data_IF_406238695790
#
_entry.id   IF_406238695790
#
_cell.length_a   1.000
_cell.length_b   1.000
_cell.length_c   1.000
_cell.angle_alpha   90.00
_cell.angle_beta   90.00
_cell.angle_gamma   90.00
#
_symmetry.space_group_name_H-M   'P 1'
#
loop_
_entity.id
_entity.type
_entity.pdbx_description
1 polymer ?
#
# COMPACT_ATOMS: atom_id res chain seq x y z
N UNK A 1 -34.93 -27.75 -10.50
CA UNK A 1 -35.40 -26.37 -9.73
C UNK A 1 -34.39 -26.45 -8.34
N UNK A 2 -33.52 -26.01 -8.31
CA UNK A 2 -32.37 -26.07 -7.50
C UNK A 2 -31.89 -24.93 -6.51
N UNK A 3 -32.95 -24.52 -5.42
CA UNK A 3 -32.88 -23.65 -4.33
C UNK A 3 -31.71 -22.92 -4.45
N UNK A 4 -31.53 -21.29 -5.15
CA UNK A 4 -30.27 -20.94 -4.00
C UNK A 4 -29.78 -21.65 -2.45
N UNK A 5 -28.61 -21.94 -2.26
CA UNK A 5 -27.95 -22.64 -1.11
C UNK A 5 -27.77 -20.73 -0.85
N UNK A 6 -29.02 -20.92 0.66
CA UNK A 6 -28.92 -19.22 1.52
C UNK A 6 -27.62 -19.23 1.77
N UNK A 7 -27.00 -18.31 1.80
CA UNK A 7 -25.79 -17.33 2.48
C UNK A 7 -25.77 -17.70 4.31
N UNK A 8 -25.72 -19.06 4.10
CA UNK A 8 -25.51 -19.55 6.23
C UNK A 8 -24.05 -18.53 6.30
N UNK A 9 -24.09 -17.62 7.23
CA UNK A 9 -23.34 -17.23 7.61
C UNK A 9 -21.75 -18.51 8.12
N UNK A 10 -20.99 -18.46 8.09
CA UNK A 10 -19.76 -19.86 8.04
C UNK A 10 -19.47 -19.76 9.81
N UNK A 11 -19.65 -18.39 10.20
CA UNK A 11 -19.71 -18.41 11.48
C UNK A 11 -21.04 -18.35 12.34
N UNK A 12 -21.73 -19.35 13.15
CA UNK A 12 -22.88 -19.05 14.09
C UNK A 12 -22.23 -18.14 15.36
N UNK A 13 -20.95 -18.26 15.48
CA UNK A 13 -21.40 -17.22 16.94
C UNK A 13 -20.09 -15.75 16.69
N UNK A 14 -20.91 -14.66 16.66
CA UNK A 14 -20.37 -13.57 16.19
C UNK A 14 -19.19 -13.46 17.25
N UNK A 15 -18.64 -13.34 18.39
CA UNK A 15 -17.00 -13.54 18.55
C UNK A 15 -16.30 -14.18 17.88
N UNK A 16 -16.52 -15.41 17.09
CA UNK A 16 -15.49 -16.43 16.68
C UNK A 16 -15.17 -15.63 15.11
N UNK A 17 -16.61 -15.00 14.54
CA UNK A 17 -16.17 -13.45 13.04
C UNK A 17 -15.13 -12.82 13.82
N UNK A 18 -15.14 -11.57 14.77
CA UNK A 18 -14.91 -10.81 15.40
C UNK A 18 -13.32 -11.22 15.14
N UNK A 19 -13.12 -12.68 16.35
CA UNK A 19 -11.98 -12.74 16.33
C UNK A 19 -11.03 -12.92 15.41
N UNK A 20 -11.77 -13.61 14.22
CA UNK A 20 -11.09 -13.92 12.71
C UNK A 20 -10.97 -12.55 11.96
N UNK A 21 -11.71 -11.53 12.04
CA UNK A 21 -11.19 -10.46 11.42
C UNK A 21 -10.72 -9.63 12.29
N UNK A 22 -10.14 -9.47 13.51
CA UNK A 22 -9.28 -8.93 13.87
C UNK A 22 -8.32 -9.51 13.58
N UNK A 23 -7.98 -11.35 13.58
CA UNK A 23 -6.28 -11.57 13.51
C UNK A 23 -6.15 -11.39 11.86
N UNK A 24 -6.59 -11.08 10.87
CA UNK A 24 -6.88 -10.80 9.66
C UNK A 24 -5.97 -9.46 9.61
N UNK A 25 -6.78 -8.51 10.18
CA UNK A 25 -6.27 -7.23 10.40
C UNK A 25 -4.62 -7.02 11.28
N UNK A 26 -4.83 -7.97 12.18
CA UNK A 26 -3.55 -8.15 12.84
C UNK A 26 -2.35 -8.25 11.96
N UNK A 27 -2.28 -9.11 10.86
CA UNK A 27 -1.89 -9.43 9.86
C UNK A 27 -1.32 -9.14 8.83
N UNK A 28 -2.56 -8.45 8.31
CA UNK A 28 -2.16 -7.18 7.20
C UNK A 28 -1.62 -5.90 8.07
N UNK A 29 -1.88 -5.56 9.54
CA UNK A 29 -0.97 -4.53 10.27
C UNK A 29 0.52 -4.48 9.69
N UNK A 30 1.17 -6.23 10.37
CA UNK A 30 2.39 -6.65 10.61
C UNK A 30 2.82 -6.20 8.93
N UNK A 31 2.04 -6.77 7.52
CA UNK A 31 2.63 -6.57 6.16
C UNK A 31 2.83 -5.17 6.02
N UNK A 32 1.58 -4.39 6.55
CA UNK A 32 1.78 -3.02 5.81
C UNK A 32 2.56 -2.32 6.24
N UNK A 33 2.72 -2.08 7.92
CA UNK A 33 4.39 -1.89 8.85
C UNK A 33 5.42 -2.00 7.90
N UNK A 34 5.53 -3.36 7.84
CA UNK A 34 7.06 -3.83 7.19
C UNK A 34 6.95 -3.14 5.75
N UNK A 35 6.32 -3.00 4.88
CA UNK A 35 5.91 -1.91 3.77
C UNK A 35 6.45 -1.04 4.12
N UNK A 36 5.75 -0.03 4.65
CA UNK A 36 5.75 1.16 4.54
C UNK A 36 7.29 2.15 5.65
N UNK A 37 7.71 0.61 6.65
CA UNK A 37 8.60 1.58 7.53
C UNK A 37 9.86 1.90 7.38
N UNK A 38 10.80 1.02 5.99
CA UNK A 38 11.91 1.25 5.00
C UNK A 38 12.07 2.13 4.91
N UNK A 39 10.46 3.18 4.04
CA UNK A 39 10.44 4.69 3.39
C UNK A 39 11.04 5.66 4.73
N UNK A 40 10.77 6.00 5.51
CA UNK A 40 11.28 6.70 6.74
C UNK A 40 12.41 6.74 7.12
N UNK A 41 12.74 5.17 7.54
CA UNK A 41 14.28 4.70 7.70
C UNK A 41 15.28 5.21 6.60
N UNK A 42 14.86 5.81 5.50
CA UNK A 42 15.48 6.27 4.31
C UNK A 42 17.19 7.01 4.52
N UNK A 43 16.93 8.01 5.46
CA UNK A 43 18.61 8.61 5.70
C UNK A 43 19.39 7.68 6.64
N UNK A 44 18.76 6.93 7.50
CA UNK A 44 19.77 6.07 8.69
C UNK A 44 20.17 4.32 7.28
N UNK A 45 19.28 4.27 6.20
CA UNK A 45 19.56 3.27 5.77
C UNK A 45 20.72 4.10 4.73
N UNK A 46 20.35 4.74 4.15
CA UNK A 46 21.68 5.23 3.18
C UNK A 46 22.62 5.82 4.25
N UNK A 47 22.74 6.36 4.79
CA UNK A 47 23.71 6.58 5.79
C UNK A 47 24.56 5.66 6.01
N UNK A 48 24.19 4.55 6.96
CA UNK A 48 24.88 3.16 7.34
C UNK A 48 25.33 2.42 6.19
N UNK A 49 24.50 2.22 4.89
CA UNK A 49 24.55 1.02 3.88
C UNK A 49 25.46 1.97 3.04
N UNK A 50 25.90 3.28 3.37
CA UNK A 50 26.44 4.24 2.13
C UNK A 50 26.09 4.00 0.76
N UNK A 51 24.53 3.92 0.66
CA UNK A 51 23.37 4.01 -0.32
C UNK A 51 23.40 5.33 -1.00
N UNK A 52 22.95 5.17 -2.55
CA UNK A 52 22.74 6.11 -3.19
C UNK A 52 21.70 6.42 -3.28
N UNK A 53 20.81 7.30 -3.58
CA UNK A 53 18.87 7.41 -3.74
C UNK A 53 18.78 6.54 -4.81
N UNK A 54 19.50 6.15 -5.77
CA UNK A 54 18.66 5.17 -7.16
C UNK A 54 18.94 3.69 -6.20
N UNK A 55 20.00 3.46 -5.13
CA UNK A 55 20.15 2.02 -5.00
C UNK A 55 19.08 1.99 -3.71
N UNK A 56 18.46 3.29 -2.88
CA UNK A 56 17.37 3.07 -1.82
C UNK A 56 15.96 2.98 -2.65
N UNK A 57 16.25 3.67 -3.30
CA UNK A 57 14.63 3.98 -4.71
C UNK A 57 14.36 2.18 -5.47
N UNK A 58 15.59 1.48 -5.55
CA UNK A 58 15.49 -0.02 -5.80
C UNK A 58 15.00 -0.70 -5.01
N UNK A 59 15.68 -0.58 -3.39
CA UNK A 59 15.37 -1.28 -2.60
C UNK A 59 13.59 -1.42 -2.12
N UNK A 60 12.79 -0.13 -2.17
CA UNK A 60 11.23 0.17 -1.98
C UNK A 60 10.48 -0.41 -3.47
N UNK A 61 11.56 -0.35 -4.57
CA UNK A 61 10.76 -0.95 -5.73
C UNK A 61 10.83 -2.62 -6.09
N UNK A 62 11.69 -2.69 -5.33
CA UNK A 62 11.85 -4.53 -5.78
C UNK A 62 10.64 -5.19 -4.80
N UNK A 63 10.73 -4.43 -3.48
CA UNK A 63 9.57 -5.09 -2.92
C UNK A 63 7.88 -4.81 -3.66
N UNK A 64 8.00 -3.77 -4.02
CA UNK A 64 5.96 -3.38 -4.84
C UNK A 64 6.43 -4.19 -6.18
N UNK A 65 7.03 -4.32 -6.85
CA UNK A 65 7.12 -5.21 -7.91
C UNK A 65 7.04 -6.30 -7.98
N UNK A 66 7.86 -7.10 -6.50
CA UNK A 66 7.55 -8.60 -6.27
C UNK A 66 5.91 -8.89 -6.01
N UNK A 67 5.62 -8.08 -5.06
CA UNK A 67 4.30 -7.71 -4.51
C UNK A 67 2.98 -8.06 -5.69
N UNK A 68 3.43 -6.72 -6.61
CA UNK A 68 2.43 -6.84 -7.85
C UNK A 68 2.29 -8.53 -8.64
N UNK A 69 4.09 -8.65 -8.95
CA UNK A 69 3.79 -9.98 -9.67
C UNK A 69 3.22 -10.45 -9.45
N UNK A 70 3.78 -11.62 -7.93
CA UNK A 70 3.11 -12.26 -7.10
C UNK A 70 1.46 -11.62 -7.37
N UNK A 71 1.03 -11.16 -6.82
CA UNK A 71 -0.25 -10.54 -6.94
C UNK A 71 -0.56 -11.38 -8.30
N UNK A 72 -0.23 -11.39 -9.12
CA UNK A 72 -0.88 -12.04 -9.77
C UNK A 72 -0.81 -13.11 -10.15
N UNK A 73 0.18 -13.16 -10.09
CA UNK A 73 0.41 -14.73 -10.05
C UNK A 73 -0.77 -15.80 -9.57
N UNK A 74 -0.64 -15.58 -8.10
CA UNK A 74 -1.42 -15.91 -6.83
C UNK A 74 -2.84 -15.96 -7.54
N UNK A 75 -3.12 -15.32 -8.13
CA UNK A 75 -4.55 -15.34 -8.93
C UNK A 75 -4.99 -16.38 -9.58
N UNK A 76 -3.84 -17.05 -10.56
CA UNK A 76 -3.82 -18.03 -10.80
C UNK A 76 -3.66 -19.40 -10.48
N UNK A 77 -3.11 -19.26 -9.32
CA UNK A 77 -2.55 -20.75 -8.14
C UNK A 77 -3.66 -20.56 -7.64
N UNK A 78 -4.01 -19.85 -6.56
CA UNK A 78 -4.51 -19.29 -5.24
C UNK A 78 -5.60 -20.68 -5.02
N UNK A 79 -6.62 -20.72 -6.19
CA UNK A 79 -7.64 -21.43 -5.83
C UNK A 79 -7.73 -23.26 -5.58
N UNK A 80 -6.36 -23.50 -5.70
CA UNK A 80 -5.90 -24.82 -6.03
C UNK A 80 -5.71 -25.29 -4.66
N UNK A 81 -5.36 -24.51 -3.33
CA UNK A 81 -4.96 -24.31 -1.97
C UNK A 81 -6.19 -24.52 -1.50
N UNK A 82 -6.17 -25.09 0.09
CA UNK A 82 -6.89 -24.90 1.15
C UNK A 82 -6.26 -23.69 1.57
N UNK A 83 -7.40 -22.57 2.11
CA UNK A 83 -7.24 -20.72 2.34
C UNK A 83 -6.65 -20.98 3.64
N UNK A 84 -6.75 -21.86 4.79
CA UNK A 84 -6.11 -21.85 5.69
C UNK A 84 -4.52 -22.24 5.63
N UNK A 85 -4.43 -23.05 4.72
CA UNK A 85 -2.42 -23.69 4.73
C UNK A 85 -1.94 -22.71 3.52
N UNK A 86 -2.70 -22.59 2.94
CA UNK A 86 -2.07 -21.04 1.92
C UNK A 86 -1.69 -19.77 2.76
N UNK A 87 -2.47 -19.64 3.68
CA UNK A 87 -2.42 -18.43 4.86
C UNK A 87 -1.48 -18.69 5.24
N UNK A 88 -1.63 -19.64 6.16
CA UNK A 88 -0.39 -20.04 6.98
C UNK A 88 1.14 -20.26 6.57
N UNK A 89 1.21 -20.48 4.97
CA UNK A 89 2.36 -20.80 4.43
C UNK A 89 2.48 -19.48 3.74
N UNK A 90 2.31 -18.69 3.28
CA UNK A 90 2.56 -17.72 2.69
C UNK A 90 2.57 -16.46 3.54
N UNK A 91 2.35 -16.52 5.21
CA UNK A 91 2.23 -15.74 5.76
C UNK A 91 3.98 -16.04 6.85
N UNK A 92 4.34 -17.47 6.70
CA UNK A 92 5.73 -18.10 6.84
C UNK A 92 6.34 -17.01 5.93
N UNK A 93 6.68 -17.56 4.91
CA UNK A 93 7.15 -17.08 4.13
C UNK A 93 7.37 -15.15 4.47
N UNK A 94 6.53 -14.46 3.99
CA UNK A 94 6.13 -13.37 4.74
C UNK A 94 7.16 -13.01 5.89
N UNK A 95 7.05 -13.90 6.99
CA UNK A 95 7.98 -14.00 8.25
C UNK A 95 9.12 -13.64 8.10
N UNK A 96 9.61 -15.20 7.26
CA UNK A 96 10.79 -15.18 6.76
C UNK A 96 11.71 -14.73 5.94
N UNK A 97 11.16 -13.36 5.14
CA UNK A 97 11.49 -12.54 4.31
C UNK A 97 11.83 -10.96 4.77
N UNK A 98 10.84 -11.12 6.04
CA UNK A 98 11.15 -10.06 6.97
C UNK A 98 12.33 -10.15 8.18
N UNK A 99 12.67 -11.69 8.66
CA UNK A 99 13.69 -11.94 9.16
C UNK A 99 15.06 -11.55 8.64
N UNK A 100 15.02 -12.54 7.15
CA UNK A 100 16.13 -11.90 6.35
C UNK A 100 16.43 -10.57 6.18
N UNK A 101 15.12 -9.58 6.45
CA UNK A 101 15.86 -7.65 6.23
C UNK A 101 16.71 -7.70 7.40
N UNK A 102 16.04 -8.52 8.77
CA UNK A 102 16.88 -8.30 9.79
C UNK A 102 18.18 -8.70 9.72
N UNK A 103 18.30 -9.75 9.40
CA UNK A 103 19.32 -10.21 9.15
C UNK A 103 20.86 -9.92 8.27
N UNK A 104 20.06 -9.28 7.53
CA UNK A 104 21.02 -8.92 6.11
C UNK A 104 22.24 -7.98 6.22
N UNK A 105 23.59 -8.03 6.06
CA UNK A 105 24.85 -8.01 6.72
C UNK A 105 24.89 -6.62 5.13
N UNK A 106 24.70 -6.29 4.09
CA UNK A 106 24.63 -5.32 3.33
C UNK A 106 23.15 -5.20 2.60
N UNK A 107 23.75 -3.86 1.29
CA UNK A 107 22.40 -3.40 0.81
C UNK A 107 22.39 -4.72 -0.60
N UNK A 108 22.33 -5.56 -0.72
CA UNK A 108 22.33 -6.46 -1.83
C UNK A 108 21.57 -8.05 -1.38
N UNK A 109 21.63 -8.22 -0.12
CA UNK A 109 20.87 -8.97 0.44
C UNK A 109 19.85 -8.60 1.61
N UNK A 110 20.02 -7.47 1.53
CA UNK A 110 18.31 -6.30 1.84
C UNK A 110 17.82 -6.46 0.87
N UNK A 111 17.74 -5.52 -0.38
CA UNK A 111 17.68 -5.97 -1.61
C UNK A 111 16.66 -6.95 -1.73
N UNK A 112 17.42 -8.37 -1.78
CA UNK A 112 17.03 -9.81 -1.98
C UNK A 112 15.51 -10.38 -1.19
N UNK A 113 15.96 -9.67 0.47
CA UNK A 113 14.87 -10.18 1.00
C UNK A 113 13.80 -9.46 1.47
N UNK A 114 13.42 -7.93 0.78
CA UNK A 114 12.68 -6.64 0.53
C UNK A 114 12.09 -8.00 -1.01
N UNK A 115 12.63 -7.84 -1.92
CA UNK A 115 11.65 -9.34 -3.26
C UNK A 115 11.02 -10.41 -2.60
N UNK A 116 11.60 -11.05 -1.38
CA UNK A 116 10.83 -11.83 -0.80
C UNK A 116 9.65 -12.21 -0.06
N UNK A 117 9.89 -10.52 0.66
CA UNK A 117 8.56 -10.03 1.61
C UNK A 117 7.41 -9.45 0.60
N UNK A 118 8.12 -8.93 -0.25
CA UNK A 118 6.87 -8.60 -1.53
C UNK A 118 6.29 -9.35 -2.50
N UNK A 119 7.17 -10.52 -2.33
CA UNK A 119 6.52 -11.40 -2.64
C UNK A 119 5.17 -12.28 -2.28
N UNK A 120 5.65 -12.65 -1.24
CA UNK A 120 5.10 -13.23 -0.14
C UNK A 120 3.83 -11.89 0.13
N UNK A 121 3.99 -10.76 0.64
CA UNK A 121 2.96 -9.65 0.86
C UNK A 121 1.79 -9.68 -0.25
N UNK A 122 2.45 -9.70 -1.35
CA UNK A 122 1.31 -8.96 -2.35
C UNK A 122 0.07 -10.53 -2.27
N UNK A 123 0.83 -11.76 -2.29
CA UNK A 123 -0.18 -12.98 -2.61
C UNK A 123 -0.96 -13.03 -1.05
N UNK A 124 -0.56 -12.52 0.19
CA UNK A 124 -1.34 -12.60 1.44
C UNK A 124 -2.05 -11.22 1.49
N UNK A 125 -1.77 -10.58 0.86
CA UNK A 125 -3.23 -9.06 0.36
C UNK A 125 -4.20 -9.97 -0.51
N UNK A 126 -3.89 -10.94 -1.52
CA UNK A 126 -5.33 -11.12 -2.45
C UNK A 126 -5.66 -12.29 -1.22
N UNK A 127 -5.08 -13.23 -0.16
CA UNK A 127 -5.40 -14.36 0.83
C UNK A 127 -6.49 -13.83 1.49
N UNK A 128 -6.10 -12.55 2.65
CA UNK A 128 -6.92 -11.72 3.23
C UNK A 128 -8.22 -11.19 2.74
N UNK A 129 -8.38 -10.92 1.56
CA UNK A 129 -10.11 -10.74 0.68
C UNK A 129 -10.53 -11.43 -0.05
N UNK A 130 -10.11 -12.84 -0.13
CA UNK A 130 -10.22 -14.46 -0.72
C UNK A 130 -10.96 -15.12 0.89
N UNK A 131 -10.10 -15.08 1.86
CA UNK A 131 -10.65 -15.75 3.30
C UNK A 131 -12.02 -14.94 3.79
N UNK A 132 -12.30 -13.35 3.86
CA UNK A 132 -13.10 -12.27 3.74
C UNK A 132 -14.33 -12.94 2.96
N UNK A 133 -13.94 -13.05 1.33
CA UNK A 133 -15.19 -13.04 0.64
C UNK A 133 -15.73 -14.74 0.37
N UNK A 134 -14.75 -16.05 1.20
CA UNK A 134 -15.36 -17.08 1.71
C UNK A 134 -15.78 -17.18 2.70
N UNK A 135 -15.91 -16.54 3.27
CA UNK A 135 -16.20 -16.57 5.35
C UNK A 135 -17.32 -15.52 5.34
N UNK A 136 -17.80 -14.46 4.83
CA UNK A 136 -18.27 -13.56 5.45
C UNK A 136 -20.05 -13.61 4.52
N UNK A 137 -20.79 -12.98 4.94
CA UNK A 137 -21.82 -13.32 4.03
C UNK A 137 -21.72 -11.44 3.21
N UNK A 138 -22.48 -11.82 2.14
CA UNK A 138 -22.04 -10.21 0.95
C UNK A 138 -22.58 -9.40 1.29
N UNK A 139 -23.82 -9.57 2.14
CA UNK A 139 -24.21 -8.40 2.76
C UNK A 139 -22.91 -7.28 4.13
N UNK A 140 -22.51 -8.01 4.65
CA UNK A 140 -21.29 -7.58 5.53
C UNK A 140 -19.82 -7.61 5.13
N UNK A 141 -19.71 -8.27 4.07
CA UNK A 141 -17.83 -8.22 3.45
C UNK A 141 -17.56 -7.02 3.49
N UNK A 142 -17.99 -5.67 2.91
CA UNK A 142 -17.65 -4.35 2.98
C UNK A 142 -17.41 -3.71 4.51
N UNK A 143 -18.14 -3.92 5.18
CA UNK A 143 -17.60 -3.54 6.51
C UNK A 143 -16.39 -4.46 7.50
N UNK A 144 -16.43 -5.81 7.20
CA UNK A 144 -15.67 -6.83 6.99
C UNK A 144 -14.19 -6.10 6.47
N UNK A 145 -14.32 -5.58 5.07
CA UNK A 145 -13.11 -5.91 4.36
C UNK A 145 -12.35 -4.04 4.77
N UNK A 146 -13.67 -3.40 5.14
CA UNK A 146 -13.35 -1.94 6.08
C UNK A 146 -12.71 -1.93 7.08
N UNK A 147 -13.08 -2.77 8.21
CA UNK A 147 -12.12 -3.44 9.65
C UNK A 147 -11.08 -3.71 9.21
N UNK A 148 -10.62 -4.97 8.33
CA UNK A 148 -9.59 -4.66 7.69
C UNK A 148 -8.41 -4.18 7.09
N UNK A 149 -8.78 -3.23 6.66
CA UNK A 149 -8.46 -1.98 5.88
C UNK A 149 -7.70 -1.02 6.74
N UNK A 150 -8.69 -0.71 7.88
CA UNK A 150 -8.03 0.01 9.56
C UNK A 150 -6.10 -0.11 9.35
N UNK A 151 -6.21 -1.11 9.45
CA UNK A 151 -4.78 -1.47 9.74
C UNK A 151 -3.62 -0.81 9.19
N UNK A 152 -3.83 -0.41 7.70
CA UNK A 152 -3.70 1.31 7.39
C UNK A 152 -3.04 1.99 7.91
N UNK A 153 -4.05 2.67 8.85
CA UNK A 153 -4.36 3.95 9.25
C UNK A 153 -3.64 3.34 10.63
N UNK A 154 -3.78 2.40 11.37
CA UNK A 154 -3.21 1.86 12.87
C UNK A 154 -1.62 1.71 12.40
N UNK A 155 -1.14 1.26 11.50
CA UNK A 155 0.30 1.05 10.61
C UNK A 155 0.75 2.95 11.14
N UNK A 156 0.07 3.96 10.05
CA UNK A 156 0.38 5.00 10.00
C UNK A 156 0.51 5.48 11.41
N UNK A 157 -0.43 5.49 12.11
CA UNK A 157 -0.23 6.06 13.29
C UNK A 157 0.50 5.61 14.47
N UNK A 158 0.74 3.90 14.42
CA UNK A 158 1.10 3.64 15.29
C UNK A 158 2.86 2.47 15.32
N UNK A 159 2.15 2.08 13.44
CA UNK A 159 3.69 1.04 13.05
C UNK A 159 4.57 2.20 13.09
N UNK A 160 4.47 2.88 11.84
CA UNK A 160 5.40 3.97 11.40
C UNK A 160 6.34 4.77 12.39
N UNK A 161 6.04 5.35 13.73
CA UNK A 161 6.18 5.63 14.52
C UNK A 161 7.32 4.99 15.33
N UNK A 162 6.82 3.89 15.85
CA UNK A 162 7.44 2.95 16.69
C UNK A 162 8.51 2.06 15.95
N UNK A 163 8.05 2.25 15.22
CA UNK A 163 9.47 1.22 13.96
C UNK A 163 10.53 2.87 14.04
N UNK A 164 10.18 3.82 13.48
CA UNK A 164 11.61 4.70 13.61
C UNK A 164 12.11 4.85 15.04
N UNK A 165 10.71 4.82 15.98
CA UNK A 165 11.80 5.03 16.95
C UNK A 165 12.53 3.60 17.54
N UNK A 166 12.03 2.38 17.15
CA UNK A 166 13.34 1.36 17.35
C UNK A 166 14.04 1.39 16.54
N UNK A 167 14.55 2.07 15.52
CA UNK A 167 15.43 1.88 14.51
C UNK A 167 16.52 3.18 15.14
N UNK A 168 16.24 4.55 15.72
CA UNK A 168 16.89 5.37 15.75
C UNK A 168 17.50 5.24 17.16
N UNK A 169 17.01 4.38 18.11
CA UNK A 169 17.56 3.82 19.60
C UNK A 169 18.38 2.36 19.47
N UNK A 170 17.78 1.76 18.92
CA UNK A 170 18.38 0.51 18.56
C UNK A 170 19.11 -0.40 17.12
N UNK A 171 19.37 0.63 16.21
CA UNK A 171 19.64 0.44 15.25
C UNK A 171 18.68 -0.11 13.83
N UNK A 172 18.93 -0.17 13.02
CA UNK A 172 17.91 0.16 11.77
C UNK A 172 17.27 -1.31 11.15
N UNK A 173 17.75 -2.26 11.90
CA UNK A 173 17.38 -3.86 12.03
C UNK A 173 16.18 -3.98 12.80
N UNK A 174 16.00 -3.58 14.09
CA UNK A 174 15.39 -3.64 15.45
C UNK A 174 13.91 -3.60 15.01
N UNK A 175 13.18 -2.67 13.82
CA UNK A 175 11.96 -2.65 13.55
C UNK A 175 11.61 -4.17 13.03
N UNK A 176 12.49 -5.08 11.94
CA UNK A 176 12.25 -6.17 11.50
C UNK A 176 12.83 -7.19 12.17
N UNK A 177 13.00 -7.01 13.52
CA UNK A 177 13.37 -7.63 14.64
C UNK A 177 11.91 -7.91 15.41
N UNK A 178 11.46 -6.66 15.49
CA UNK A 178 10.10 -7.04 16.27
C UNK A 178 8.74 -7.62 15.41
N UNK A 179 9.27 -6.78 13.88
CA UNK A 179 7.66 -7.29 13.34
C UNK A 179 8.26 -8.91 13.24
N UNK A 180 9.39 -9.30 12.75
CA UNK A 180 9.32 -10.91 12.51
C UNK A 180 8.54 -11.15 13.97
N UNK A 181 9.07 -11.45 15.13
CA UNK A 181 8.65 -11.44 16.68
C UNK A 181 7.09 -11.42 16.73
N UNK A 182 6.82 -9.74 16.50
CA UNK A 182 5.20 -10.03 16.23
C UNK A 182 4.80 -10.73 15.59
N UNK A 183 4.71 -10.88 14.14
CA UNK A 183 4.28 -11.61 12.78
C UNK A 183 4.20 -13.25 13.59
N UNK A 184 5.27 -13.83 14.30
CA UNK A 184 5.33 -15.34 14.65
C UNK A 184 4.10 -15.35 15.44
N UNK A 185 3.98 -14.87 16.68
CA UNK A 185 3.13 -14.48 17.58
C UNK A 185 1.92 -14.70 16.45
N UNK A 186 1.66 -14.16 15.67
CA UNK A 186 0.48 -14.09 15.19
C UNK A 186 0.30 -14.97 14.40
N UNK A 187 1.37 -15.56 13.59
CA UNK A 187 1.38 -17.00 12.98
C UNK A 187 0.73 -18.35 13.88
N UNK A 188 1.12 -18.17 15.22
CA UNK A 188 0.70 -19.19 16.13
C UNK A 188 -0.92 -18.99 16.88
N UNK A 189 -1.16 -18.04 16.36
CA UNK A 189 -2.86 -17.15 17.04
C UNK A 189 -3.22 -18.14 15.31
N UNK A 190 -2.72 -17.52 14.24
CA UNK A 190 -3.68 -17.99 12.98
C UNK A 190 -3.62 -19.83 13.17
N UNK A 191 -2.86 -20.61 13.46
CA UNK A 191 -3.10 -21.90 13.69
C UNK A 191 -4.03 -22.44 14.34
N UNK A 192 -4.39 -21.60 15.41
CA UNK A 192 -5.80 -22.03 16.41
C UNK A 192 -7.17 -21.33 15.89
N UNK A 193 -7.27 -19.82 15.30
CA UNK A 193 -7.94 -19.02 14.83
C UNK A 193 -8.69 -19.50 13.56
N UNK A 194 -7.76 -19.45 12.51
CA UNK A 194 -8.00 -19.57 10.88
C UNK A 194 -9.27 -21.05 10.99
N UNK A 195 -10.36 -20.48 10.67
CA UNK A 195 -11.22 -22.03 10.01
C UNK A 195 -10.19 -22.70 8.90
N UNK A 196 -10.56 -24.10 8.85
CA UNK A 196 -10.51 -24.61 7.75
C UNK A 196 -11.51 -24.95 7.03
N UNK A 197 -11.18 -23.74 5.89
CA UNK A 197 -12.65 -23.50 4.49
C UNK A 197 -12.44 -24.75 3.39
N UNK A 198 -13.26 -25.56 3.08
CA UNK A 198 -12.95 -25.95 2.15
C UNK A 198 -12.46 -25.71 0.86
N UNK A 199 -11.67 -26.10 -0.21
CA UNK A 199 -11.04 -26.13 -1.39
C UNK A 199 -12.68 -25.12 -2.47
N UNK A 200 -12.12 -23.72 -2.96
CA UNK A 200 -13.19 -23.29 -3.43
C UNK A 200 -13.61 -24.14 -4.86
N UNK A 201 -14.59 -24.48 -5.24
CA UNK A 201 -14.95 -24.95 -6.68
C UNK A 201 -13.57 -24.33 -7.82
N UNK A 202 -12.73 -24.92 -8.34
CA UNK A 202 -11.75 -24.60 -8.99
C UNK A 202 -12.58 -23.83 -10.18
N UNK A 203 -12.79 -22.26 -10.25
CA UNK A 203 -13.24 -21.40 -11.04
C UNK A 203 -12.20 -21.00 -12.12
N UNK A 204 -12.84 -21.95 -13.18
CA UNK A 204 -12.41 -22.64 -14.92
C UNK A 204 -13.04 -21.34 -15.33
N UNK A 205 -12.43 -20.40 -15.87
CA UNK A 205 -12.47 -19.44 -16.34
C UNK A 205 -11.11 -18.03 -16.05
N UNK A 206 -10.79 -17.92 -14.81
CA UNK A 206 -10.09 -16.78 -14.13
C UNK A 206 -8.84 -16.16 -15.06
N UNK A 207 -8.29 -17.23 -16.25
CA UNK A 207 -7.59 -16.33 -17.81
C UNK A 207 -8.68 -16.13 -18.48
N UNK A 208 -9.85 -16.57 -18.80
CA UNK A 208 -10.34 -16.43 -20.19
C UNK A 208 -11.36 -14.98 -19.58
N UNK A 209 -11.63 -14.69 -17.93
CA UNK A 209 -11.84 -13.44 -17.27
C UNK A 209 -10.82 -12.54 -17.39
N UNK A 210 -9.28 -13.43 -17.60
CA UNK A 210 -8.34 -11.95 -17.46
C UNK A 210 -8.22 -11.60 -19.50
N UNK A 211 -8.60 -12.24 -20.07
CA UNK A 211 -8.56 -12.25 -21.46
C UNK A 211 -9.49 -10.97 -21.58
N UNK A 212 -11.06 -11.49 -21.02
CA UNK A 212 -12.04 -10.22 -21.21
C UNK A 212 -11.81 -9.14 -20.79
N UNK A 213 -10.91 -9.03 -19.67
CA UNK A 213 -10.79 -7.43 -19.08
C UNK A 213 -9.57 -6.97 -20.15
N UNK A 214 -8.81 -7.34 -20.10
CA UNK A 214 -7.55 -6.59 -21.20
C UNK A 214 -8.07 -6.24 -22.40
N UNK A 215 -8.98 -7.61 -23.36
CA UNK A 215 -9.41 -6.87 -24.67
C UNK A 215 -10.40 -5.83 -24.73
N UNK A 216 -10.48 -4.97 -23.25
CA UNK A 216 -11.67 -3.58 -23.54
C UNK A 216 -10.54 -2.67 -22.95
N UNK A 217 -10.31 -1.56 -24.06
CA UNK A 217 -10.11 -0.62 -24.09
C UNK A 217 -9.91 0.59 -23.07
N UNK A 218 -11.07 0.67 -22.20
CA UNK A 218 -12.00 1.41 -20.80
C UNK A 218 -11.27 0.95 -19.72
N UNK A 219 -10.43 -0.45 -20.02
CA UNK A 219 -10.16 -0.70 -18.80
C UNK A 219 -8.45 -0.55 -18.62
N UNK A 220 -7.33 -0.42 -19.98
CA UNK A 220 -6.73 0.43 -19.96
C UNK A 220 -6.29 1.88 -19.92
N UNK A 221 -7.67 2.28 -19.90
CA UNK A 221 -7.71 3.52 -19.52
C UNK A 221 -7.65 3.57 -17.93
N UNK A 222 -8.24 2.83 -17.16
CA UNK A 222 -8.87 2.88 -15.68
C UNK A 222 -7.04 2.37 -15.49
N UNK A 223 -5.95 1.19 -15.88
CA UNK A 223 -5.45 1.09 -15.68
C UNK A 223 -4.00 2.25 -15.45
N UNK A 224 -4.01 2.87 -16.66
CA UNK A 224 -3.02 4.00 -16.76
C UNK A 224 -2.94 5.17 -15.52
N UNK A 225 -4.95 5.22 -15.58
CA UNK A 225 -5.02 6.17 -14.17
C UNK A 225 -4.23 5.44 -12.88
N UNK A 226 -4.62 4.43 -12.35
CA UNK A 226 -3.85 3.39 -11.53
C UNK A 226 -2.74 4.15 -11.49
N UNK A 227 -1.99 4.08 -12.96
CA UNK A 227 -0.27 3.90 -12.63
C UNK A 227 -0.24 5.64 -12.58
N UNK A 228 -0.61 6.16 -13.06
CA UNK A 228 -0.44 8.06 -12.99
C UNK A 228 -0.92 8.77 -11.47
N UNK A 229 -1.82 7.63 -10.63
CA UNK A 229 -1.77 8.14 -9.49
C UNK A 229 -1.28 7.84 -8.38
N UNK A 230 -1.03 6.35 -8.51
CA UNK A 230 -0.04 5.68 -7.50
C UNK A 230 1.56 5.78 -7.77
N UNK A 231 2.04 6.02 -9.22
CA UNK A 231 3.30 6.56 -9.51
C UNK A 231 3.39 8.03 -9.09
N UNK A 232 2.83 8.83 -9.16
CA UNK A 232 3.12 10.23 -9.14
C UNK A 232 3.32 10.62 -7.48
N UNK A 233 2.65 9.38 -6.50
CA UNK A 233 2.61 9.52 -5.21
C UNK A 233 3.60 8.47 -4.63
N UNK A 234 4.52 7.79 -5.43
CA UNK A 234 5.40 6.90 -4.53
C UNK A 234 6.62 7.46 -5.12
N UNK A 235 6.75 8.73 -6.39
CA UNK A 235 7.74 9.27 -6.47
C UNK A 235 8.57 10.35 -5.58
N UNK A 236 7.48 11.16 -4.54
CA UNK A 236 7.88 11.51 -3.51
C UNK A 236 7.84 11.30 -2.14
N UNK A 237 7.03 10.14 -1.84
CA UNK A 237 6.86 9.41 -0.23
C UNK A 237 8.08 8.50 -0.17
N UNK A 238 8.70 8.44 -0.48
CA UNK A 238 10.08 7.37 -0.36
C UNK A 238 11.11 8.35 0.02
N UNK A 239 11.00 9.57 -0.34
CA UNK A 239 12.25 10.13 -0.39
C UNK A 239 11.71 11.45 0.64
N UNK A 240 10.84 11.62 1.30
CA UNK A 240 10.46 12.58 2.06
C UNK A 240 11.20 12.59 3.38
N UNK A 241 11.43 11.90 4.18
CA UNK A 241 12.41 11.91 5.52
C UNK A 241 13.72 11.88 5.38
N UNK A 242 14.49 11.77 3.51
CA UNK A 242 15.47 12.09 3.88
C UNK A 242 15.95 13.53 3.00
N UNK A 243 14.88 13.92 2.69
CA UNK A 243 15.18 14.72 2.15
C UNK A 243 14.83 16.08 3.43
N UNK A 244 14.01 16.18 4.01
CA UNK A 244 13.79 16.81 5.30
C UNK A 244 15.18 16.86 6.21
N UNK A 245 15.77 15.51 6.58
CA UNK A 245 16.57 15.33 7.14
C UNK A 245 17.95 16.26 6.50
N UNK A 246 18.16 15.81 5.30
CA UNK A 246 18.91 16.40 4.66
C UNK A 246 19.35 17.97 4.01
N UNK A 247 17.65 18.58 3.94
CA UNK A 247 17.60 19.56 3.62
C UNK A 247 16.92 20.62 4.30
N UNK A 248 16.17 20.04 5.81
CA UNK A 248 15.41 21.39 6.02
C UNK A 248 15.81 21.34 7.42
N UNK A 249 16.92 20.65 8.25
CA UNK A 249 17.71 20.82 9.32
C UNK A 249 16.26 20.05 10.16
N UNK A 250 15.88 18.82 10.37
CA UNK A 250 14.89 17.96 11.15
C UNK A 250 15.68 16.97 10.86
N UNK A 251 15.81 16.60 12.33
CA UNK A 251 16.29 15.51 12.78
C UNK A 251 15.74 14.62 12.46
N UNK A 252 16.87 13.15 13.01
CA UNK A 252 15.97 11.55 12.54
C UNK A 252 15.00 11.28 14.03
N UNK A 253 15.49 11.62 15.13
CA UNK A 253 14.56 11.52 16.27
C UNK A 253 13.12 12.28 16.19
N UNK A 254 13.10 13.54 15.14
CA UNK A 254 11.47 14.18 14.91
C UNK A 254 10.62 13.62 14.09
N UNK A 255 11.46 12.53 12.91
CA UNK A 255 10.75 12.04 11.81
C UNK A 255 9.13 11.48 12.44
N UNK A 256 9.16 10.75 13.39
CA UNK A 256 8.34 9.99 14.06
C UNK A 256 6.58 10.70 14.44
N UNK A 257 7.19 11.90 14.60
CA UNK A 257 6.38 13.11 14.78
C UNK A 257 5.83 13.49 13.47
N UNK A 258 6.13 13.56 12.50
CA UNK A 258 6.00 14.00 11.23
C UNK A 258 4.55 12.62 10.91
N UNK A 259 5.16 11.29 10.98
CA UNK A 259 4.33 10.34 9.92
C UNK A 259 2.92 10.12 11.13
N UNK A 260 3.27 10.20 12.75
CA UNK A 260 2.31 10.21 13.82
C UNK A 260 1.28 11.29 13.61
N UNK A 261 1.53 12.79 13.38
CA UNK A 261 0.28 13.60 12.97
C UNK A 261 0.27 13.28 11.33
N UNK A 262 0.59 13.16 9.95
CA UNK A 262 -0.30 12.86 9.16
C UNK A 262 -0.76 11.99 9.41
N UNK A 263 -0.34 10.71 9.54
CA UNK A 263 -1.48 9.42 9.42
C UNK A 263 -2.35 9.46 10.87
N UNK A 264 -2.54 10.46 11.47
CA UNK A 264 -3.22 10.98 12.68
C UNK A 264 -4.51 12.01 12.01
N UNK A 265 -4.56 13.06 10.95
CA UNK A 265 -5.22 13.58 10.50
C UNK A 265 -5.61 12.86 9.12
N UNK A 266 -4.77 11.99 8.45
CA UNK A 266 -5.46 10.88 6.88
C UNK A 266 -6.26 10.11 7.85
N UNK A 267 -6.25 9.61 9.24
CA UNK A 267 -7.26 8.74 9.35
C UNK A 267 -8.85 9.17 9.66
N UNK A 268 -8.87 10.57 9.90
CA UNK A 268 -10.05 11.16 10.31
C UNK A 268 -10.91 11.54 9.01
N UNK A 269 -10.21 12.25 7.83
CA UNK A 269 -10.30 13.13 6.71
C UNK A 269 -10.84 11.68 5.76
N UNK A 270 -9.99 10.68 5.40
CA UNK A 270 -10.46 9.72 4.42
C UNK A 270 -11.96 9.10 4.56
N UNK A 271 -12.73 8.95 5.53
CA UNK A 271 -14.12 8.82 5.89
C UNK A 271 -14.50 10.10 5.12
N UNK A 272 -14.22 11.03 5.33
CA UNK A 272 -15.22 12.48 4.83
C UNK A 272 -14.47 12.50 3.43
N UNK A 273 -13.67 12.60 3.16
CA UNK A 273 -13.41 12.61 1.25
C UNK A 273 -14.41 11.10 0.76
N UNK A 274 -14.34 10.16 1.33
CA UNK A 274 -15.24 9.32 0.70
C UNK A 274 -16.45 9.90 0.89
N UNK A 275 -17.47 9.89 1.52
CA UNK A 275 -18.73 10.29 2.14
C UNK A 275 -19.13 11.81 0.93
N UNK A 276 -17.95 12.44 1.00
CA UNK A 276 -17.95 13.71 -0.27
C UNK A 276 -17.85 13.10 -1.56
N UNK A 277 -17.39 12.37 -1.98
CA UNK A 277 -17.37 11.50 -3.18
C UNK A 277 -18.64 10.98 -3.25
N UNK A 278 -19.32 10.33 -2.58
CA UNK A 278 -20.83 9.86 -2.58
C UNK A 278 -21.75 11.42 -2.84
N UNK A 279 -21.61 12.35 -2.25
CA UNK A 279 -22.53 13.26 -2.35
C UNK A 279 -21.99 14.15 -3.61
N UNK A 280 -20.87 14.71 -3.82
CA UNK A 280 -20.81 15.53 -5.22
C UNK A 280 -20.31 14.90 -6.17
N UNK A 281 -20.12 13.81 -6.43
CA UNK A 281 -19.82 13.04 -7.93
C UNK A 281 -18.15 12.26 -7.57
N UNK A 282 -17.79 11.20 -7.85
CA UNK A 282 -16.53 10.43 -7.54
C UNK A 282 -15.51 11.23 -8.21
N UNK A 283 -16.18 11.52 -9.37
CA UNK A 283 -14.71 11.78 -10.30
C UNK A 283 -14.39 13.55 -10.06
N UNK A 284 -15.49 14.26 -9.65
CA UNK A 284 -15.67 15.49 -9.56
C UNK A 284 -14.53 16.14 -7.85
N UNK A 285 -14.94 15.20 -7.35
CA UNK A 285 -14.29 15.05 -5.57
C UNK A 285 -12.74 14.85 -5.73
N UNK A 286 -12.45 13.88 -6.45
CA UNK A 286 -10.74 13.10 -7.24
C UNK A 286 -10.25 14.32 -8.01
N UNK A 287 -11.19 15.08 -8.95
CA UNK A 287 -10.52 15.62 -9.23
C UNK A 287 -9.99 17.03 -8.13
N UNK A 288 -11.11 17.78 -7.75
CA UNK A 288 -10.88 18.59 -6.60
C UNK A 288 -9.38 18.36 -5.67
N UNK A 289 -9.62 17.31 -5.20
CA UNK A 289 -8.67 17.06 -3.99
C UNK A 289 -7.12 16.35 -5.14
N UNK A 290 -7.47 15.89 -5.92
CA UNK A 290 -5.79 15.94 -6.87
C UNK A 290 -5.52 17.35 -7.18
N UNK A 291 -6.14 18.41 -7.79
CA UNK A 291 -5.76 19.58 -8.07
C UNK A 291 -5.39 20.05 -7.06
N UNK A 292 -5.71 20.07 -6.05
CA UNK A 292 -5.42 20.23 -4.68
C UNK A 292 -4.08 20.10 -4.27
N UNK A 293 -4.33 18.88 -4.10
CA UNK A 293 -2.33 18.10 -3.99
C UNK A 293 -1.41 19.05 -4.67
N UNK A 294 -1.51 19.09 -5.73
CA UNK A 294 -0.51 20.01 -6.70
C UNK A 294 0.46 21.21 -5.77
N UNK A 295 -0.28 21.72 -5.52
CA UNK A 295 0.45 22.65 -4.25
C UNK A 295 1.35 22.06 -3.19
N UNK A 296 1.21 21.41 -2.45
CA UNK A 296 1.80 20.65 -1.24
C UNK A 296 2.62 19.93 -1.67
N UNK A 297 2.32 19.24 -2.83
CA UNK A 297 3.70 18.28 -3.55
C UNK A 297 4.96 19.17 -4.07
N UNK A 298 4.57 19.99 -5.04
CA UNK A 298 5.83 21.11 -5.06
C UNK A 298 6.01 21.74 -3.97
N UNK A 299 5.70 22.14 -3.18
CA UNK A 299 5.93 23.06 -1.68
C UNK A 299 6.87 22.13 -1.11
N UNK A 300 6.58 21.10 -0.80
CA UNK A 300 7.08 19.92 -0.06
C UNK A 300 8.60 19.97 -0.89
N UNK A 301 8.44 19.19 -2.08
CA UNK A 301 9.66 18.86 -3.05
C UNK A 301 10.95 19.89 -2.97
N UNK A 302 9.85 21.44 -2.92
CA UNK A 302 11.21 22.75 -2.90
C UNK A 302 10.89 23.25 -1.22
N UNK A 303 10.98 22.60 -0.43
CA UNK A 303 10.98 22.87 1.18
C UNK A 303 12.38 23.37 1.02
N UNK A 304 12.34 24.71 2.29
CA UNK A 304 13.50 24.85 2.62
C UNK A 304 13.90 24.47 4.35
N UNK A 305 14.78 24.86 4.52
CA UNK A 305 15.39 25.11 6.15
C UNK A 305 14.27 25.69 7.05
N UNK A 306 12.96 25.28 6.82
CA UNK A 306 11.70 26.20 7.92
C UNK A 306 11.46 25.32 9.05
N UNK A 307 11.98 24.40 9.38
CA UNK A 307 12.21 23.79 10.89
C UNK A 307 10.79 22.34 11.13
N UNK A 308 10.77 22.14 11.88
CA UNK A 308 10.21 20.69 12.47
C UNK A 308 8.86 21.40 12.19
N UNK A 309 8.12 21.95 12.96
CA UNK A 309 6.41 22.55 12.69
C UNK A 309 6.20 22.47 11.51
N UNK A 310 7.24 23.34 10.82
CA UNK A 310 6.38 23.29 8.98
C UNK A 310 6.33 22.13 8.37
N UNK A 311 8.01 21.46 8.66
CA UNK A 311 7.58 20.19 8.36
C UNK A 311 6.80 18.81 8.44
N UNK A 312 6.06 19.04 9.70
CA UNK A 312 4.49 18.94 10.14
C UNK A 312 3.40 19.16 9.29
N UNK A 313 3.39 20.49 9.53
CA UNK A 313 2.22 21.04 8.89
C UNK A 313 2.08 20.38 7.29
N UNK A 314 3.39 20.90 6.47
CA UNK A 314 2.98 19.99 5.00
C UNK A 314 3.28 19.00 4.82
N UNK A 315 4.00 17.88 5.98
CA UNK A 315 3.61 16.21 5.90
C UNK A 315 1.77 15.98 5.97
N UNK A 316 1.60 17.08 7.04
CA UNK A 316 0.09 16.59 7.54
C UNK A 316 -0.92 17.15 6.09
N UNK A 317 -0.39 18.03 5.87
CA UNK A 317 -1.01 18.55 4.10
C UNK A 317 -1.32 17.79 3.24
N UNK A 318 0.02 17.22 2.63
CA UNK A 318 0.43 16.54 1.52
C UNK A 318 -0.31 14.97 1.98
N UNK A 319 -0.14 14.54 2.89
CA UNK A 319 -0.60 12.98 3.44
C UNK A 319 -2.24 12.60 3.21
N UNK A 320 -2.63 13.99 3.71
CA UNK A 320 -4.21 14.20 3.56
C UNK A 320 -4.51 14.34 2.46
N UNK A 321 -4.17 14.93 1.69
CA UNK A 321 -4.81 15.36 -0.15
C UNK A 321 -4.57 14.03 -0.44
N UNK A 322 -2.97 13.58 -1.10
CA UNK A 322 -2.46 12.57 -1.58
C UNK A 322 -3.65 11.24 -1.08
N UNK A 323 -4.26 10.79 0.24
CA UNK A 323 -4.62 9.80 0.61
C UNK A 323 -5.86 10.06 0.29
N UNK A 324 -6.19 11.63 0.71
CA UNK A 324 -7.90 11.57 0.64
C UNK A 324 -8.54 11.16 -1.07
N UNK A 325 -7.40 11.32 -2.28
CA UNK A 325 -7.80 11.25 -3.50
C UNK A 325 -7.92 10.04 -3.56
N UNK A 326 -7.35 8.64 -3.23
CA UNK A 326 -7.55 7.68 -3.14
C UNK A 326 -8.70 6.96 -3.34
N UNK A 327 -10.03 7.10 -2.25
CA UNK A 327 -10.79 6.58 -2.30
C UNK A 327 -12.07 7.03 -2.98
N UNK A 328 -12.20 8.12 -3.63
CA UNK A 328 -12.72 8.31 -4.56
C UNK A 328 -12.48 8.04 -6.14
N UNK A 329 -10.81 7.88 -6.13
CA UNK A 329 -10.16 7.42 -7.24
C UNK A 329 -10.60 5.89 -7.54
N UNK A 330 -10.41 4.94 -6.25
CA UNK A 330 -10.38 3.73 -6.45
C UNK A 330 -11.85 3.14 -6.61
N UNK A 331 -13.43 4.18 -5.87
CA UNK A 331 -14.23 3.83 -6.07
C UNK A 331 -14.86 4.02 -7.71
N UNK A 332 -14.15 5.38 -8.01
CA UNK A 332 -14.50 5.46 -9.49
C UNK A 332 -14.31 3.93 -10.14
N UNK A 333 -13.01 3.81 -10.71
CA UNK A 333 -12.77 2.07 -11.04
C UNK A 333 -13.60 1.09 -10.75
N UNK A 334 -14.34 0.98 -9.79
CA UNK A 334 -15.60 -0.23 -9.46
C UNK A 334 -16.70 0.07 -10.73
N UNK A 335 -16.77 1.39 -11.25
CA UNK A 335 -17.98 2.07 -11.67
C UNK A 335 -17.92 1.12 -13.56
N UNK A 336 -16.46 1.23 -13.79
CA UNK A 336 -15.96 1.09 -15.01
C UNK A 336 -16.14 -0.48 -15.63
N UNK A 337 -16.42 -1.67 -14.52
CA UNK A 337 -15.99 -3.01 -14.73
C UNK A 337 -17.66 -3.11 -14.48
N UNK A 338 -17.54 -4.58 -15.22
CA UNK A 338 -19.26 -5.38 -14.98
C UNK A 338 -18.61 -6.09 -13.78
N UNK A 339 -19.97 -6.18 -12.95
CA UNK A 339 -20.26 -7.13 -11.95
C UNK A 339 -19.33 -8.34 -11.68
N UNK A 340 -19.41 -9.10 -13.23
CA UNK A 340 -19.39 -10.02 -12.86
C UNK A 340 -17.39 -10.54 -12.86
N UNK A 341 -17.02 -9.32 -13.81
CA UNK A 341 -15.60 -8.90 -13.95
C UNK A 341 -14.73 -8.03 -12.66
N UNK A 342 -15.61 -7.97 -11.94
CA UNK A 342 -15.42 -6.89 -11.02
C UNK A 342 -14.00 -7.22 -9.81
N UNK A 343 -14.18 -8.94 -9.67
CA UNK A 343 -13.04 -9.52 -8.67
C UNK A 343 -11.55 -9.51 -9.41
N UNK A 344 -11.92 -10.05 -10.86
CA UNK A 344 -10.64 -10.13 -11.42
C UNK A 344 -9.65 -8.61 -11.76
N UNK A 345 -10.44 -7.93 -12.17
CA UNK A 345 -10.38 -6.41 -12.57
C UNK A 345 -9.61 -6.00 -11.29
N UNK A 346 -9.81 -5.92 -10.14
CA UNK A 346 -9.54 -4.84 -9.15
C UNK A 346 -8.16 -6.12 -8.31
N UNK A 347 -8.03 -7.51 -8.42
CA UNK A 347 -6.70 -7.82 -8.44
C UNK A 347 -5.41 -7.35 -9.68
N UNK A 348 -6.38 -7.53 -10.83
CA UNK A 348 -5.02 -6.40 -11.88
C UNK A 348 -4.91 -5.28 -11.34
N UNK A 349 -5.65 -4.24 -10.87
CA UNK A 349 -5.70 -3.06 -10.34
C UNK A 349 -4.80 -2.95 -9.37
N UNK A 350 -4.80 -3.79 -8.35
CA UNK A 350 -4.04 -3.59 -7.47
C UNK A 350 -2.56 -4.28 -7.49
N UNK A 351 -2.17 -5.08 -8.52
CA UNK A 351 -0.71 -5.20 -9.25
C UNK A 351 -0.37 -4.27 -9.97
N UNK A 352 -1.29 -3.89 -10.42
CA UNK A 352 -0.90 -1.80 -11.36
C UNK A 352 -0.29 -1.20 -10.47
N UNK A 353 -1.24 -1.01 -9.24
CA UNK A 353 -0.89 0.00 -8.27
C UNK A 353 0.77 -0.46 -7.59
N UNK A 354 0.92 -1.89 -7.07
CA UNK A 354 2.01 -1.97 -6.66
C UNK A 354 2.87 -1.77 -8.02
N UNK A 355 3.13 -1.87 -9.29
CA UNK A 355 3.94 -1.80 -10.43
C UNK A 355 3.80 -0.08 -10.45
N UNK A 356 2.98 0.64 -10.51
CA UNK A 356 3.14 2.05 -10.34
C UNK A 356 3.95 2.79 -9.34
N UNK A 357 3.67 1.69 -8.38
CA UNK A 357 4.65 2.29 -6.98
C UNK A 357 6.04 2.13 -7.01
N UNK A 358 6.59 1.41 -7.41
CA UNK A 358 7.76 0.66 -7.71
C UNK A 358 8.47 1.29 -8.80
N UNK A 359 7.45 1.78 -9.67
CA UNK A 359 8.27 2.57 -11.02
C UNK A 359 8.50 3.84 -10.76
N UNK A 360 7.26 4.54 -10.00
CA UNK A 360 7.68 5.91 -9.25
C UNK A 360 8.70 6.11 -8.31
N UNK A 361 8.89 4.92 -7.49
CA UNK A 361 10.00 4.87 -6.72
C UNK A 361 11.69 5.07 -7.15
N UNK A 362 11.39 4.31 -7.94
CA UNK A 362 12.63 3.84 -9.34
C UNK A 362 13.38 5.13 -9.69
N UNK A 363 12.29 5.57 -10.52
CA UNK A 363 12.45 6.60 -11.74
C UNK A 363 12.26 7.93 -10.75
N UNK A 364 12.23 8.28 -9.37
CA UNK A 364 12.84 9.10 -8.46
C UNK A 364 14.14 9.33 -7.92
N UNK A 365 14.42 7.81 -7.82
CA UNK A 365 15.51 7.59 -7.26
C UNK A 365 16.29 7.67 -8.05
N UNK A 366 16.36 7.44 -9.60
CA UNK A 366 17.11 7.89 -10.89
C UNK A 366 17.60 9.46 -11.01
N UNK A 367 16.38 10.27 -10.19
CA UNK A 367 16.41 11.64 -10.48
C UNK A 367 16.96 12.24 -9.87
N UNK A 368 16.68 12.07 -8.59
CA UNK A 368 17.75 12.73 -7.31
C UNK A 368 19.43 12.65 -6.91
N UNK A 369 20.13 13.65 -6.93
CA UNK A 369 21.38 13.08 -6.71
C UNK A 369 21.87 13.87 -5.56
N UNK A 370 22.77 13.12 -4.57
CA UNK A 370 23.26 13.99 -3.64
C UNK A 370 24.29 14.74 -4.29
N UNK A 371 24.01 16.03 -3.14
CA UNK A 371 25.36 17.11 -3.29
C UNK A 371 25.79 17.24 -2.42
N UNK A 372 26.75 18.38 -2.39
CA UNK A 372 27.87 19.17 -1.50
C UNK A 372 27.52 18.76 -0.45
N UNK A 373 27.84 18.44 0.87
CA UNK A 373 27.82 18.16 2.04
C UNK A 373 26.25 17.02 2.30
N UNK A 374 25.56 16.01 1.85
CA UNK A 374 24.36 15.37 1.84
C UNK A 374 23.57 15.64 1.25
N UNK A 375 23.56 16.41 0.97
CA UNK A 375 22.03 17.58 0.13
C UNK A 375 21.40 16.83 -1.03
N UNK A 376 20.00 16.79 -0.85
CA UNK A 376 19.48 16.31 -2.16
C UNK A 376 19.41 17.28 -3.08
N UNK A 377 19.79 16.69 -3.94
CA UNK A 377 19.55 17.66 -5.35
C UNK A 377 18.32 17.02 -6.45
N UNK A 378 18.00 18.55 -6.99
CA UNK A 378 16.92 17.57 -8.00
C UNK A 378 15.54 17.38 -7.60
N UNK A 379 15.46 16.89 -6.48
CA UNK A 379 14.27 16.15 -5.83
C UNK A 379 12.69 17.52 -6.00
N UNK A 380 13.47 18.67 -6.61
CA UNK A 380 11.89 19.78 -6.92
C UNK A 380 11.79 19.03 -8.69
N UNK A 381 12.73 18.56 -9.49
CA UNK A 381 12.19 18.00 -10.37
C UNK A 381 11.28 16.90 -10.51
N UNK A 382 11.22 16.06 -9.18
CA UNK A 382 11.18 14.63 -8.78
C UNK A 382 9.07 15.28 -8.48
N UNK A 383 9.32 16.67 -7.91
CA UNK A 383 8.13 17.25 -7.83
C UNK A 383 7.06 17.56 -8.92
N UNK A 384 7.73 18.19 -9.93
CA UNK A 384 7.31 18.54 -11.12
C UNK A 384 6.65 17.48 -11.65
N UNK A 385 7.64 16.21 -12.09
CA UNK A 385 7.01 15.19 -12.50
C UNK A 385 5.86 14.16 -11.42
N UNK A 386 6.05 14.85 -10.18
CA UNK A 386 4.72 13.98 -9.79
C UNK A 386 3.41 14.94 -9.84
N UNK A 387 3.96 16.37 -9.74
CA UNK A 387 2.42 17.14 -10.28
C UNK A 387 2.11 16.50 -11.64
N UNK A 388 2.56 16.59 -12.71
CA UNK A 388 2.20 16.31 -14.16
C UNK A 388 1.59 15.10 -13.62
N UNK A 389 1.64 13.93 -13.09
CA UNK A 389 1.40 12.43 -13.16
C UNK A 389 -0.53 12.82 -12.47
N UNK A 390 -0.31 13.61 -11.47
CA UNK A 390 -1.62 13.64 -10.92
C UNK A 390 -2.16 14.40 -11.95
N UNK A 391 -1.74 15.43 -12.76
CA UNK A 391 -2.60 16.16 -13.66
C UNK A 391 -2.96 15.14 -14.77
N UNK A 392 -2.22 14.17 -15.45
CA UNK A 392 -2.73 13.02 -16.43
C UNK A 392 -3.14 11.98 -15.64
N UNK A 393 -3.55 11.79 -14.16
CA UNK A 393 -4.68 10.94 -13.58
C UNK A 393 -6.02 11.67 -13.68
N UNK A 394 -5.79 13.35 -13.16
CA UNK A 394 -7.37 13.98 -13.50
C UNK A 394 -7.59 13.78 -14.79
N UNK A 395 -6.89 14.19 -16.08
CA UNK A 395 -7.18 13.74 -17.43
C UNK A 395 -8.03 12.60 -18.09
N UNK A 396 -7.14 11.35 -17.19
CA UNK A 396 -7.42 10.18 -17.50
C UNK A 396 -8.74 9.28 -16.82
N UNK A 397 -8.93 10.21 -15.75
CA UNK A 397 -10.17 9.37 -14.60
C UNK A 397 -11.15 10.44 -15.20
N UNK A 398 -11.42 11.69 -15.93
CA UNK A 398 -11.95 12.38 -16.69
C UNK A 398 -13.08 11.41 -17.98
N UNK A 399 -12.29 10.68 -18.60
CA UNK A 399 -12.58 9.62 -19.63
C UNK A 399 -13.40 8.10 -18.73
N UNK A 400 -12.87 8.10 -17.75
CA UNK A 400 -13.95 7.11 -17.02
C UNK A 400 -15.42 7.42 -16.15
N UNK A 401 -15.78 8.95 -16.25
CA UNK A 401 -16.75 9.30 -15.71
C UNK A 401 -18.04 9.60 -16.65
N UNK A 402 -17.40 9.64 -17.92
CA UNK A 402 -18.40 10.01 -19.07
C UNK A 402 -19.05 8.45 -19.48
N UNK A 403 -18.72 7.01 -19.28
CA UNK A 403 -19.29 5.82 -19.78
C UNK A 403 -20.41 5.62 -19.08
N UNK A 404 -21.75 6.89 -17.95
CA UNK A 404 -22.89 6.24 -17.97
C UNK A 404 -23.68 7.30 -18.43
N UNK A 405 -23.01 7.92 -19.74
CA UNK A 405 -24.65 8.72 -20.86
C UNK A 405 -25.33 7.45 -21.01
#
# INVERSE_FOLDING_TARGET
MNAPTQDLPYFQNPKHERNFLLLLAAMQFTHVVDFMILMPMGPLLMKTMSLTPAAFGSMVSAYTFSAGIAGILSAIFLDRFERKKAMLVVYMGFILGTLLCALAPNAHLLLLARIVCGGFGGVMVALVFALIGDAIPMARRGAAMGLVMTAFSVASIAGVPLGLYLSNHFGWKMPFVALTVGSLLMWFVALRLLPRMRRPALITGALADFGAILGKPIHWRAFAFTFAMMGSTFMVIPYISSYFVANSNVANDELPWLFFAGGLFTFFTLRWFGALGDRHGLFRVFAWISLAAVGPVLLLTHFGAWGLYAAIAMTVVFMVLVSGRSAPGMALLTTVVEPRLRGGFMSLNTAMQQIASGAGSFAAGLIIVEGAGGRFERYGLVGWLAAAGILASIWLGAGLGETKK
#
